data_IF_731432678946
#
_entry.id   IF_731432678946
#
_cell.length_a   1.000
_cell.length_b   1.000
_cell.length_c   1.000
_cell.angle_alpha   90.00
_cell.angle_beta   90.00
_cell.angle_gamma   90.00
#
_symmetry.space_group_name_H-M   'P 1'
#
loop_
_entity.id
_entity.type
_entity.pdbx_description
1 polymer ?
#
# COMPACT_ATOMS: atom_id res chain seq x y z
N UNK A 1 0.08 21.48 6.40
CA UNK A 1 1.02 20.74 6.16
C UNK A 1 0.64 19.46 5.09
N UNK A 2 1.13 19.72 4.08
CA UNK A 2 1.27 18.65 2.93
C UNK A 2 1.68 17.47 2.75
N UNK A 3 0.90 16.79 4.34
CA UNK A 3 0.88 15.24 4.10
C UNK A 3 0.47 14.25 3.44
N UNK A 4 1.38 13.68 2.58
CA UNK A 4 1.07 12.70 1.63
C UNK A 4 0.87 11.19 2.20
N UNK A 5 -0.48 11.08 2.72
CA UNK A 5 -0.53 10.09 2.86
C UNK A 5 -0.71 8.85 1.70
N UNK A 6 -0.16 7.49 1.52
CA UNK A 6 -0.09 6.65 0.33
C UNK A 6 -0.10 5.70 0.76
N UNK A 7 -0.39 4.82 -0.20
CA UNK A 7 -0.51 3.03 -0.35
C UNK A 7 0.39 2.58 -1.23
N UNK A 8 1.15 1.80 -0.21
CA UNK A 8 2.59 1.25 -0.65
C UNK A 8 2.44 -0.05 -0.57
N UNK A 9 2.40 -1.22 -1.81
CA UNK A 9 2.96 -2.47 -1.59
C UNK A 9 4.56 -3.00 -2.04
N UNK A 10 4.60 -4.27 -1.35
CA UNK A 10 5.72 -4.97 -1.49
C UNK A 10 5.33 -6.28 -2.70
N UNK A 11 6.16 -5.91 -3.70
CA UNK A 11 6.21 -7.20 -5.01
C UNK A 11 6.59 -8.39 -3.67
N UNK A 12 6.02 -9.66 -3.89
CA UNK A 12 6.60 -10.63 -3.28
C UNK A 12 8.07 -10.87 -3.73
N UNK A 13 8.17 -11.03 -5.39
CA UNK A 13 9.02 -11.62 -6.02
C UNK A 13 10.48 -10.14 -6.16
N UNK A 14 10.13 -9.18 -6.47
CA UNK A 14 11.73 -8.19 -6.26
C UNK A 14 11.79 -7.27 -4.72
N UNK A 15 10.88 -7.75 -4.49
CA UNK A 15 11.19 -7.19 -2.65
C UNK A 15 10.71 -5.09 -2.60
N UNK A 16 10.69 -4.84 -3.75
CA UNK A 16 10.60 -3.28 -4.28
C UNK A 16 9.03 -2.93 -3.01
N UNK A 17 9.07 -1.78 -2.34
CA UNK A 17 7.96 -1.24 -2.88
C UNK A 17 7.65 -0.61 -3.70
N UNK A 18 5.98 -0.56 -4.13
CA UNK A 18 5.36 0.74 -4.94
C UNK A 18 4.30 1.01 -4.86
N UNK A 19 3.45 2.68 -5.03
CA UNK A 19 3.13 3.28 -4.65
C UNK A 19 1.80 2.08 -5.38
N UNK A 20 0.43 1.97 -4.52
CA UNK A 20 -1.11 1.40 -5.29
C UNK A 20 -1.19 2.08 -6.55
N UNK A 21 -1.95 2.07 -7.56
CA UNK A 21 -2.43 2.66 -8.45
C UNK A 21 -4.29 2.55 -8.19
N UNK A 22 -4.81 1.73 -7.17
CA UNK A 22 -6.07 1.84 -6.56
C UNK A 22 -6.68 2.73 -5.92
N UNK A 23 -6.83 4.02 -6.43
CA UNK A 23 -7.01 5.11 -6.13
C UNK A 23 -8.30 4.85 -5.38
N UNK A 24 -8.42 4.12 -3.94
CA UNK A 24 -10.14 4.04 -3.08
C UNK A 24 -9.68 4.07 -2.04
N UNK A 25 -8.39 4.68 -1.61
CA UNK A 25 -7.95 4.49 0.36
C UNK A 25 -8.03 5.88 0.94
N UNK A 26 -9.04 6.77 0.73
CA UNK A 26 -9.00 8.05 1.58
C UNK A 26 -9.10 7.91 3.12
N UNK A 27 -9.90 6.38 3.45
CA UNK A 27 -9.57 6.04 4.73
C UNK A 27 -9.25 4.90 4.89
N UNK A 28 -8.78 4.48 6.17
CA UNK A 28 -8.68 2.58 6.51
C UNK A 28 -9.98 1.90 6.42
N UNK A 29 -11.30 2.38 6.20
CA UNK A 29 -12.30 1.46 6.06
C UNK A 29 -12.42 0.73 4.72
N UNK A 30 -12.15 2.04 3.65
CA UNK A 30 -12.81 1.54 2.25
C UNK A 30 -11.13 0.64 2.11
N UNK A 31 -10.31 0.99 3.11
CA UNK A 31 -8.86 -0.28 2.38
C UNK A 31 -9.48 -1.66 3.18
N UNK A 32 -10.35 -1.95 4.25
CA UNK A 32 -10.80 -3.02 5.08
C UNK A 32 -11.39 -3.85 3.68
N UNK A 33 -12.07 -3.43 2.88
CA UNK A 33 -12.94 -3.64 1.76
C UNK A 33 -12.34 -4.32 0.52
N UNK A 34 -11.31 -3.34 0.09
CA UNK A 34 -10.41 -3.82 -1.30
C UNK A 34 -9.22 -4.82 -0.80
N UNK A 35 -8.75 -5.00 0.47
CA UNK A 35 -7.89 -5.98 0.94
C UNK A 35 -8.93 -7.43 0.68
N UNK A 36 -10.32 -7.38 1.36
CA UNK A 36 -11.20 -8.46 0.91
C UNK A 36 -11.35 -9.06 -0.61
N UNK A 37 -10.61 -7.97 -1.25
CA UNK A 37 -11.23 -8.33 -2.86
C UNK A 37 -10.34 -8.38 -3.70
N UNK A 38 -9.04 -9.13 -2.85
CA UNK A 38 -7.60 -9.52 -4.16
C UNK A 38 -7.59 -9.04 -4.95
N UNK A 39 -8.00 -7.14 -5.10
CA UNK A 39 -7.15 -6.81 -5.85
C UNK A 39 -5.79 -7.16 -6.34
N UNK A 40 -5.70 -7.07 -7.67
CA UNK A 40 -4.34 -7.38 -8.22
C UNK A 40 -3.64 -6.29 -9.21
N UNK A 41 -2.38 -5.92 -9.28
CA UNK A 41 -2.15 -4.74 -10.09
C UNK A 41 -0.30 -5.48 -10.18
N UNK A 42 0.16 -5.09 -11.72
CA UNK A 42 1.37 -5.49 -12.29
C UNK A 42 2.32 -4.76 -11.19
N UNK A 43 3.76 -5.56 -11.15
CA UNK A 43 4.74 -4.49 -9.78
C UNK A 43 5.59 -3.25 -11.13
N UNK A 44 5.44 -2.31 -11.13
CA UNK A 44 6.53 -1.44 -11.96
C UNK A 44 7.81 -1.59 -12.15
N UNK A 45 8.29 -2.53 -11.38
CA UNK A 45 9.86 -2.99 -11.38
C UNK A 45 10.44 -4.44 -12.12
N UNK A 46 9.12 -5.28 -11.81
CA UNK A 46 9.61 -6.72 -12.50
C UNK A 46 8.28 -6.95 -13.16
N UNK A 47 7.12 -6.31 -13.47
CA UNK A 47 5.95 -6.57 -13.97
C UNK A 47 4.78 -7.80 -13.57
N UNK A 48 6.00 -8.51 -12.95
CA UNK A 48 4.76 -9.78 -11.81
C UNK A 48 3.39 -9.06 -11.49
N UNK A 49 2.65 -9.63 -11.38
CA UNK A 49 1.24 -9.03 -10.81
C UNK A 49 1.28 -9.32 -9.07
N UNK A 50 0.93 -8.79 -8.75
CA UNK A 50 0.51 -8.53 -7.53
C UNK A 50 -0.21 -8.42 -6.55
N UNK A 51 -1.21 -9.64 -6.07
CA UNK A 51 -2.53 -9.28 -5.10
C UNK A 51 -2.01 -8.82 -3.82
N UNK A 52 -3.28 -7.90 -3.81
CA UNK A 52 -2.88 -7.25 -2.41
C UNK A 52 -3.78 -8.03 -1.32
N UNK A 53 -2.95 -8.34 -0.44
CA UNK A 53 -2.89 -8.87 1.11
C UNK A 53 -2.01 -8.18 2.00
N UNK A 54 -2.42 -8.29 3.22
CA UNK A 54 -2.37 -7.13 4.52
C UNK A 54 -1.02 -7.19 5.17
N UNK A 55 -0.15 -8.27 4.97
CA UNK A 55 1.13 -8.57 5.07
C UNK A 55 2.03 -7.77 4.20
N UNK A 56 1.57 -7.32 3.27
CA UNK A 56 2.46 -7.15 1.87
C UNK A 56 1.94 -5.25 1.84
N UNK A 57 1.20 -4.77 2.52
CA UNK A 57 0.49 -3.41 2.11
C UNK A 57 0.74 -2.61 3.53
N UNK A 58 1.43 -1.49 3.28
CA UNK A 58 1.42 -0.43 4.12
C UNK A 58 0.84 1.12 3.94
N UNK A 59 0.58 1.78 4.37
CA UNK A 59 0.28 3.08 4.80
C UNK A 59 1.36 4.31 5.10
N UNK A 60 2.24 5.17 4.47
CA UNK A 60 3.32 5.80 4.37
C UNK A 60 3.13 7.20 4.75
N UNK A 61 2.55 8.31 5.54
CA UNK A 61 2.74 9.12 5.47
C UNK A 61 4.20 10.04 5.17
N UNK A 62 4.54 10.75 4.60
CA UNK A 62 6.09 11.20 3.97
C UNK A 62 5.48 13.24 4.42
N UNK A 63 6.74 13.35 4.59
CA UNK A 63 6.46 15.06 4.59
C UNK A 63 6.88 15.33 3.49
N UNK A 64 6.94 16.83 3.20
CA UNK A 64 7.32 17.60 2.21
C UNK A 64 8.65 17.40 1.31
N UNK A 65 9.67 16.64 1.98
CA UNK A 65 10.75 16.36 1.33
C UNK A 65 10.59 14.57 1.01
N UNK A 66 9.62 14.34 0.72
CA UNK A 66 9.06 12.95 0.93
C UNK A 66 9.97 11.30 2.13
N UNK A 67 10.34 11.97 3.24
CA UNK A 67 10.35 11.18 4.15
C UNK A 67 9.98 10.18 4.83
N UNK A 68 9.43 9.14 5.23
CA UNK A 68 8.88 8.70 5.78
C UNK A 68 8.76 8.89 7.10
N UNK A 69 7.78 9.87 7.18
CA UNK A 69 7.64 10.26 8.96
C UNK A 69 6.51 9.33 10.08
N UNK A 70 5.22 8.44 9.42
CA UNK A 70 4.62 7.31 10.24
C UNK A 70 4.39 6.30 8.74
N UNK A 71 4.43 4.99 9.44
CA UNK A 71 4.46 3.97 8.73
C UNK A 71 3.34 3.45 9.43
N UNK A 72 2.41 3.22 8.69
CA UNK A 72 0.59 1.71 9.57
C UNK A 72 0.41 0.81 8.73
N UNK A 73 0.81 -0.06 9.62
CA UNK A 73 0.67 -1.75 8.43
C UNK A 73 -1.09 -2.21 9.12
N UNK A 74 -1.37 -2.77 8.19
CA UNK A 74 -2.81 -3.14 8.55
C UNK A 74 -2.84 -4.73 9.44
N UNK A 75 -2.17 -4.73 10.86
CA UNK A 75 -2.46 -6.29 11.43
C UNK A 75 -3.63 -6.02 11.92
N UNK A 76 -4.85 -7.03 11.47
CA UNK A 76 -5.63 -7.75 11.80
C UNK A 76 -5.51 -8.61 12.25
N UNK A 77 -5.39 -8.32 13.64
CA UNK A 77 -5.38 -9.80 14.58
C UNK A 77 -7.28 -10.08 14.76
N UNK A 78 -8.18 -11.08 13.83
CA UNK A 78 -9.33 -11.05 13.97
C UNK A 78 -9.22 -12.97 14.80
#
# INVERSE_FOLDING_TARGET
MNETKSCEIRCKQCRKWFRSQIVQFEDAETFLHAVMYKNTEPCPYCDTMVSHDKEIMRFVEKDSTGKVIKETRCIYDF
#
